data_IF_996098603305
#
_entry.id   IF_996098603305
#
_cell.length_a   1.000
_cell.length_b   1.000
_cell.length_c   1.000
_cell.angle_alpha   90.00
_cell.angle_beta   90.00
_cell.angle_gamma   90.00
#
_symmetry.space_group_name_H-M   'P 1'
#
loop_
_entity.id
_entity.type
_entity.pdbx_description
1 polymer ?
#
# COMPACT_ATOMS: atom_id res chain seq x y z
N UNK A 1 -19.26 22.32 -0.33
CA UNK A 1 -18.52 21.35 -0.93
C UNK A 1 -19.37 20.16 -1.02
N UNK A 2 -20.09 19.45 -1.99
CA UNK A 2 -20.67 18.03 -1.81
C UNK A 2 -19.48 17.39 -1.76
N UNK A 3 -19.25 16.20 -0.10
CA UNK A 3 -18.73 15.37 -0.16
C UNK A 3 -18.84 13.96 -0.98
N UNK A 4 -18.16 13.92 -2.00
CA UNK A 4 -18.33 12.47 -2.61
C UNK A 4 -17.97 11.35 -1.85
N UNK A 5 -19.24 10.85 -1.22
CA UNK A 5 -18.97 9.73 -0.49
C UNK A 5 -18.37 8.60 -0.85
N UNK A 6 -17.67 8.51 -2.31
CA UNK A 6 -17.43 7.77 -2.70
C UNK A 6 -16.16 7.33 -3.11
N UNK A 7 -15.55 6.05 -3.56
CA UNK A 7 -14.39 5.00 -3.45
C UNK A 7 -14.05 6.05 -4.77
N UNK A 8 -12.42 6.60 -4.22
CA UNK A 8 -11.38 6.66 -5.27
C UNK A 8 -10.58 6.49 -5.79
N UNK A 9 -10.69 5.39 -7.09
CA UNK A 9 -9.49 4.84 -7.51
C UNK A 9 -8.59 5.79 -8.50
N UNK A 10 -7.26 6.07 -8.07
CA UNK A 10 -6.82 7.33 -8.74
C UNK A 10 -5.37 6.18 -9.67
N UNK A 11 -4.78 6.92 -10.22
CA UNK A 11 -3.21 6.01 -10.52
C UNK A 11 -2.27 6.99 -11.04
N UNK A 12 -0.73 6.96 -10.85
CA UNK A 12 0.29 7.54 -11.39
C UNK A 12 1.15 6.73 -11.92
N UNK A 13 2.00 7.41 -13.26
CA UNK A 13 2.82 6.55 -14.36
C UNK A 13 4.38 7.80 -14.29
N UNK A 14 5.48 6.53 -14.18
CA UNK A 14 6.46 7.72 -15.37
C UNK A 14 6.87 6.48 -15.22
N UNK A 15 7.96 6.91 -16.63
CA UNK A 15 8.62 6.40 -17.17
C UNK A 15 10.35 6.84 -17.48
N UNK A 16 11.29 5.79 -16.88
CA UNK A 16 12.49 6.09 -17.08
C UNK A 16 13.62 5.12 -17.66
N UNK A 17 13.74 5.97 -19.11
CA UNK A 17 14.31 5.54 -20.99
C UNK A 17 15.57 5.35 -20.48
N UNK A 18 16.56 5.82 -19.91
CA UNK A 18 17.99 5.44 -19.02
C UNK A 18 18.09 3.79 -18.53
N UNK A 19 16.88 3.53 -18.12
CA UNK A 19 16.73 2.55 -17.25
C UNK A 19 15.69 1.43 -17.51
N UNK A 20 15.05 1.91 -18.79
CA UNK A 20 13.84 0.73 -19.48
C UNK A 20 12.95 0.33 -18.54
N UNK A 21 12.50 1.40 -17.63
CA UNK A 21 11.90 1.10 -16.24
C UNK A 21 10.20 1.85 -16.75
N UNK A 22 9.25 1.52 -16.33
CA UNK A 22 7.80 2.19 -16.36
C UNK A 22 7.49 1.74 -14.67
N UNK A 23 7.45 2.80 -13.84
CA UNK A 23 6.46 2.76 -12.69
C UNK A 23 5.19 3.00 -12.72
N UNK A 24 4.07 2.25 -12.16
CA UNK A 24 2.69 3.17 -12.20
C UNK A 24 2.88 2.13 -10.95
N UNK A 25 2.13 3.62 -10.03
CA UNK A 25 1.15 3.56 -8.51
C UNK A 25 -0.24 3.93 -9.24
N UNK A 26 -1.25 2.97 -8.02
CA UNK A 26 -2.68 2.84 -8.09
C UNK A 26 -2.74 2.87 -6.83
N UNK A 27 -3.79 3.99 -6.15
CA UNK A 27 -4.25 3.46 -5.41
C UNK A 27 -6.20 4.00 -4.88
N UNK A 28 -6.56 3.20 -4.29
CA UNK A 28 -8.24 3.70 -4.01
C UNK A 28 -8.21 4.25 -2.43
N UNK A 29 -8.50 5.04 -2.61
CA UNK A 29 -8.48 5.89 -1.05
C UNK A 29 -10.30 5.90 -1.03
N UNK A 30 -11.22 5.61 0.18
CA UNK A 30 -11.90 6.11 0.57
C UNK A 30 -11.89 7.61 1.61
N UNK A 31 -13.18 8.51 1.36
CA UNK A 31 -13.25 9.29 2.79
C UNK A 31 -13.78 8.38 4.08
N UNK A 32 -14.30 7.34 3.42
CA UNK A 32 -14.99 6.45 4.81
C UNK A 32 -13.29 5.60 5.39
N UNK A 33 -13.49 5.70 6.85
CA UNK A 33 -12.05 5.18 7.36
C UNK A 33 -12.71 3.74 7.79
N UNK A 34 -13.62 2.90 7.91
CA UNK A 34 -14.40 2.03 7.59
C UNK A 34 -14.37 1.44 6.34
N UNK A 35 -13.98 1.72 4.96
CA UNK A 35 -14.47 1.12 3.51
C UNK A 35 -13.50 0.23 3.39
N UNK A 36 -14.45 -1.20 2.91
CA UNK A 36 -13.66 -2.68 2.72
C UNK A 36 -13.58 -2.53 1.42
N UNK A 37 -14.34 -2.17 0.63
CA UNK A 37 -14.23 -2.45 -0.71
C UNK A 37 -13.16 -2.30 -1.47
N UNK A 38 -12.89 -3.44 -2.09
CA UNK A 38 -11.77 -3.32 -3.29
C UNK A 38 -12.16 -3.46 -4.48
N UNK A 39 -11.24 -2.57 -4.89
CA UNK A 39 -11.46 -2.09 -6.41
C UNK A 39 -10.68 -2.84 -7.98
N UNK A 40 -11.52 -3.21 -8.78
CA UNK A 40 -10.94 -3.94 -9.99
C UNK A 40 -10.18 -2.92 -11.06
N UNK A 41 -9.06 -2.89 -11.25
CA UNK A 41 -8.12 -1.81 -11.89
C UNK A 41 -7.14 -2.54 -13.56
N UNK A 42 -7.72 -2.21 -14.21
CA UNK A 42 -7.10 -2.00 -15.98
C UNK A 42 -6.49 -1.03 -16.18
N UNK A 43 -4.84 -0.77 -16.21
CA UNK A 43 -4.34 0.12 -17.13
C UNK A 43 -3.73 0.15 -18.13
N UNK A 44 -4.04 0.06 -19.65
CA UNK A 44 -3.69 0.44 -21.14
C UNK A 44 -2.17 1.16 -20.76
N UNK A 45 -0.83 0.98 -21.58
CA UNK A 45 -0.21 2.32 -21.60
C UNK A 45 0.08 1.57 -22.95
N UNK A 46 -0.08 2.33 -24.22
CA UNK A 46 0.32 2.16 -25.60
C UNK A 46 1.69 2.82 -25.71
N UNK A 47 2.35 2.13 -27.26
CA UNK A 47 3.19 2.64 -27.66
C UNK A 47 4.49 2.49 -27.00
N UNK A 48 4.09 0.94 -26.32
CA UNK A 48 5.28 -0.06 -25.86
C UNK A 48 5.94 -1.02 -26.30
N UNK A 49 7.33 -1.06 -26.26
CA UNK A 49 7.95 -2.42 -26.79
C UNK A 49 8.74 -2.85 -25.74
N UNK A 50 9.64 -3.89 -26.20
CA UNK A 50 10.48 -4.58 -24.99
C UNK A 50 11.56 -5.06 -25.44
N UNK A 51 12.51 -4.67 -24.32
CA UNK A 51 13.91 -5.18 -24.47
C UNK A 51 14.22 -6.69 -24.63
N UNK A 52 14.80 -6.60 -26.14
CA UNK A 52 15.05 -7.97 -26.05
C UNK A 52 13.89 -9.29 -26.07
N UNK A 53 12.68 -8.80 -26.13
CA UNK A 53 11.96 -9.19 -25.43
C UNK A 53 11.57 -9.59 -24.25
N UNK A 54 12.32 -9.09 -22.99
CA UNK A 54 12.06 -9.33 -21.82
C UNK A 54 11.94 -8.61 -20.47
N UNK A 55 10.68 -8.44 -19.74
CA UNK A 55 9.83 -7.86 -18.69
C UNK A 55 9.94 -8.54 -17.71
N UNK A 56 10.33 -7.82 -16.41
CA UNK A 56 10.29 -8.26 -15.28
C UNK A 56 8.85 -7.28 -14.49
N UNK A 57 8.58 -7.84 -13.67
CA UNK A 57 7.92 -6.79 -12.35
C UNK A 57 7.83 -7.53 -11.49
N UNK A 58 7.63 -6.01 -10.98
CA UNK A 58 7.22 -5.89 -9.18
C UNK A 58 6.36 -5.12 -8.55
N UNK A 59 5.63 -6.01 -7.91
CA UNK A 59 4.20 -5.00 -6.96
C UNK A 59 5.26 -4.46 -5.77
N UNK A 60 4.72 -3.57 -5.30
CA UNK A 60 5.07 -3.28 -3.99
C UNK A 60 3.47 -2.69 -3.35
N UNK A 61 3.15 -3.29 -2.34
CA UNK A 61 1.34 -3.38 -2.03
C UNK A 61 1.66 -2.60 -0.42
N UNK A 62 0.86 -1.95 -0.10
CA UNK A 62 0.33 -1.26 1.30
C UNK A 62 -1.26 -1.07 1.23
N UNK A 63 -1.66 -1.95 2.62
CA UNK A 63 -3.05 -2.30 2.70
C UNK A 63 -3.05 -2.97 4.12
N UNK A 64 -3.96 -3.39 4.85
CA UNK A 64 -4.56 -3.88 6.04
C UNK A 64 -3.71 -5.15 6.09
N UNK A 65 -3.40 -6.01 5.37
CA UNK A 65 -2.84 -7.20 5.05
C UNK A 65 -1.15 -7.07 4.58
N UNK A 66 -1.06 -6.38 4.00
CA UNK A 66 0.82 -5.74 3.74
C UNK A 66 1.14 -4.21 4.13
N UNK A 67 2.31 -4.65 4.95
CA UNK A 67 3.43 -3.54 5.26
C UNK A 67 2.31 -2.24 5.87
N UNK A 68 1.79 -2.72 7.03
CA UNK A 68 0.96 -2.14 7.93
C UNK A 68 0.71 -3.09 9.59
N UNK A 69 0.96 -2.24 10.38
CA UNK A 69 0.67 -2.90 11.71
C UNK A 69 0.05 -3.06 12.35
N UNK A 70 -0.40 -2.16 11.68
CA UNK A 70 -1.74 -1.28 12.36
C UNK A 70 -2.90 -2.24 13.17
N UNK A 71 -3.49 -3.05 11.91
CA UNK A 71 -4.50 -4.22 12.46
C UNK A 71 -4.16 -5.38 13.55
N UNK A 72 -2.63 -5.55 13.39
CA UNK A 72 -2.21 -6.62 14.62
C UNK A 72 -2.11 -5.35 15.78
N UNK A 73 -1.49 -3.99 16.28
CA UNK A 73 -2.02 -3.13 17.08
C UNK A 73 -2.98 -2.81 17.62
N UNK A 74 -4.58 -2.78 16.83
CA UNK A 74 -5.58 -2.81 16.98
C UNK A 74 -5.99 -3.85 17.97
N UNK A 75 -5.74 -5.23 17.80
CA UNK A 75 -6.12 -6.48 18.25
C UNK A 75 -5.02 -6.40 19.57
N UNK A 76 -3.89 -6.40 19.38
CA UNK A 76 -3.15 -5.95 20.77
C UNK A 76 -3.25 -5.33 22.12
N UNK A 77 -3.75 -3.93 21.82
CA UNK A 77 -4.13 -2.91 22.35
C UNK A 77 -5.68 -3.70 23.16
N UNK A 78 -6.37 -4.36 22.07
CA UNK A 78 -7.53 -4.74 23.15
C UNK A 78 -6.93 -5.78 23.71
N UNK A 79 -6.66 -6.94 23.39
CA UNK A 79 -6.35 -7.79 24.42
C UNK A 79 -5.56 -7.33 25.67
N UNK A 80 -5.20 -6.40 25.69
CA UNK A 80 -3.98 -5.91 26.74
C UNK A 80 -5.16 -5.16 27.52
N UNK A 81 -6.19 -4.86 27.47
CA UNK A 81 -7.15 -3.77 27.60
C UNK A 81 -6.42 -2.24 27.62
N UNK A 82 -5.96 -1.74 26.73
CA UNK A 82 -4.70 -0.62 26.46
C UNK A 82 -5.98 0.14 26.03
N UNK A 83 -6.85 1.26 27.11
CA UNK A 83 -7.75 2.27 26.92
C UNK A 83 -7.39 3.56 26.47
N UNK A 84 -8.05 4.84 26.02
CA UNK A 84 -7.92 5.92 25.91
C UNK A 84 -6.78 6.84 27.03
N UNK A 85 -7.17 6.17 28.77
CA UNK A 85 -6.53 6.25 29.71
C UNK A 85 -5.47 6.16 29.82
N UNK A 86 -5.08 5.12 28.89
CA UNK A 86 -3.09 4.89 28.86
C UNK A 86 -2.68 5.58 28.33
N UNK A 87 -3.03 7.28 27.58
CA UNK A 87 -2.45 7.75 26.79
C UNK A 87 -3.12 9.72 27.34
N UNK A 88 -2.06 10.58 26.59
CA UNK A 88 -2.29 11.65 27.53
C UNK A 88 -3.44 12.12 26.91
N UNK A 89 -4.33 13.09 27.66
CA UNK A 89 -5.40 13.82 28.08
C UNK A 89 -6.12 14.10 26.73
N UNK A 90 -5.64 14.11 25.63
CA UNK A 90 -6.14 14.50 24.11
C UNK A 90 -5.43 13.61 23.05
N UNK A 91 -5.05 12.88 23.62
CA UNK A 91 -4.99 11.47 22.24
C UNK A 91 -5.95 10.35 23.02
N UNK A 92 -5.73 9.87 21.29
CA UNK A 92 -6.69 8.35 21.59
C UNK A 92 -6.14 7.13 21.36
N UNK A 93 -6.47 6.23 20.90
CA UNK A 93 -6.00 4.91 20.68
C UNK A 93 -5.41 4.97 19.27
N UNK A 94 -6.58 5.70 18.08
CA UNK A 94 -5.94 5.70 17.16
C UNK A 94 -4.74 7.02 16.71
N UNK A 95 -4.07 7.46 17.81
CA UNK A 95 -2.96 8.25 17.42
C UNK A 95 -2.00 7.64 17.21
N UNK A 96 -0.84 7.85 15.63
CA UNK A 96 0.26 7.53 15.38
C UNK A 96 1.63 7.58 15.88
N UNK A 97 1.37 8.73 17.20
CA UNK A 97 2.60 8.89 18.27
C UNK A 97 2.81 7.77 19.11
N UNK A 98 2.97 6.24 18.83
CA UNK A 98 2.74 5.49 19.73
C UNK A 98 4.80 4.73 20.10
N UNK A 99 5.36 5.03 21.00
CA UNK A 99 5.03 5.14 22.27
C UNK A 99 4.57 6.67 22.92
N UNK A 100 4.60 7.68 22.32
CA UNK A 100 4.91 8.97 22.50
C UNK A 100 4.10 9.26 23.18
N UNK A 101 2.78 9.22 22.88
CA UNK A 101 1.57 9.32 23.56
C UNK A 101 1.22 9.07 24.90
N UNK A 102 1.82 7.84 25.01
CA UNK A 102 1.54 6.93 26.05
C UNK A 102 2.24 7.18 27.60
N UNK A 103 0.92 7.08 28.94
CA UNK A 103 1.53 7.73 29.89
C UNK A 103 1.76 6.62 30.70
N UNK A 104 1.35 5.30 30.41
CA UNK A 104 0.65 4.11 31.19
C UNK A 104 2.06 3.22 31.19
N UNK A 105 2.52 3.32 32.19
CA UNK A 105 4.56 2.23 32.10
C UNK A 105 4.27 1.10 31.59
N UNK A 106 2.65 0.20 31.76
CA UNK A 106 2.29 -1.24 31.26
C UNK A 106 2.43 -1.44 30.28
N UNK A 107 1.38 -0.13 29.15
CA UNK A 107 1.06 -0.41 28.28
C UNK A 107 2.23 0.09 27.62
N UNK A 108 2.87 0.93 27.46
CA UNK A 108 4.13 1.65 27.06
C UNK A 108 5.48 0.08 26.88
N UNK A 109 5.95 -0.60 28.19
CA UNK A 109 6.39 -1.70 28.35
C UNK A 109 5.65 -3.32 27.23
N UNK A 110 4.69 -3.10 27.28
CA UNK A 110 3.93 -3.77 26.07
C UNK A 110 4.71 -3.73 24.75
N UNK A 111 3.88 -2.21 24.19
CA UNK A 111 4.38 -1.85 22.75
C UNK A 111 5.74 -1.79 22.76
N UNK A 112 7.12 -1.77 23.42
CA UNK A 112 8.64 -2.02 23.54
C UNK A 112 8.45 -3.04 23.11
N UNK A 113 8.10 -4.44 24.08
CA UNK A 113 8.21 -5.93 24.28
C UNK A 113 7.68 -6.26 22.52
N UNK A 114 6.68 -5.68 21.58
CA UNK A 114 5.97 -5.93 20.35
C UNK A 114 6.90 -5.44 19.66
N UNK A 115 7.69 -4.27 19.95
CA UNK A 115 7.99 -3.66 18.50
C UNK A 115 8.89 -3.49 17.02
N UNK A 116 9.35 -5.21 17.45
CA UNK A 116 9.95 -5.86 16.94
C UNK A 116 9.14 -6.45 15.39
N UNK A 117 8.58 -6.96 16.12
CA UNK A 117 7.11 -7.34 15.49
C UNK A 117 6.10 -6.27 14.80
N UNK A 118 6.05 -4.94 15.20
CA UNK A 118 5.23 -4.15 14.69
C UNK A 118 6.22 -3.37 13.47
N UNK A 119 7.84 -3.18 13.60
CA UNK A 119 8.29 -3.23 12.60
C UNK A 119 8.52 -3.91 11.48
N UNK A 120 8.66 -5.54 11.56
CA UNK A 120 8.44 -6.63 10.77
C UNK A 120 7.30 -6.69 10.24
N UNK A 121 5.75 -6.18 10.84
CA UNK A 121 4.82 -5.89 9.62
C UNK A 121 4.43 -4.80 8.79
N UNK A 122 5.74 -4.00 9.07
CA UNK A 122 5.81 -2.47 8.60
C UNK A 122 6.49 -2.85 7.02
N UNK A 123 7.12 -3.92 7.34
CA UNK A 123 8.38 -3.92 6.01
C UNK A 123 7.96 -4.22 4.64
N UNK A 124 8.02 -3.20 4.32
CA UNK A 124 7.25 -3.29 2.51
C UNK A 124 8.13 -3.60 1.89
N UNK A 125 7.94 -5.11 0.82
CA UNK A 125 8.79 -6.13 0.50
C UNK A 125 7.63 -6.57 -0.93
N UNK A 126 8.77 -6.68 -1.93
CA UNK A 126 8.10 -6.19 -3.00
C UNK A 126 8.06 -7.88 -3.81
N UNK A 127 6.62 -8.58 -4.17
CA UNK A 127 6.09 -9.63 -4.91
C UNK A 127 6.57 -9.43 -6.33
N UNK A 128 6.56 -10.84 -6.84
CA UNK A 128 6.78 -10.93 -8.52
C UNK A 128 5.45 -10.66 -8.83
N UNK A 129 5.09 -10.03 -9.84
CA UNK A 129 3.84 -9.08 -10.27
C UNK A 129 3.50 -9.94 -11.98
N UNK A 130 4.50 -10.79 -12.64
CA UNK A 130 4.45 -11.27 -13.88
C UNK A 130 2.78 -11.89 -14.13
N UNK A 131 1.75 -12.25 -13.15
CA UNK A 131 0.42 -12.21 -13.48
C UNK A 131 -0.27 -10.87 -13.97
N UNK A 132 -0.07 -10.03 -13.31
CA UNK A 132 -0.68 -8.97 -13.39
C UNK A 132 -0.19 -8.11 -14.80
N UNK A 133 0.74 -8.43 -15.07
CA UNK A 133 1.41 -7.76 -16.14
C UNK A 133 0.99 -8.77 -17.74
N UNK A 134 0.64 -8.02 -18.98
CA UNK A 134 0.82 -8.70 -19.97
C UNK A 134 1.40 -7.63 -20.81
N UNK A 135 2.02 -7.83 -21.88
CA UNK A 135 2.83 -7.28 -22.99
C UNK A 135 2.01 -8.11 -24.58
N UNK A 136 1.43 -7.12 -25.15
CA UNK A 136 0.88 -7.30 -26.46
C UNK A 136 1.40 -6.05 -27.67
N UNK A 137 0.75 -6.24 -28.47
CA UNK A 137 1.40 -5.59 -30.09
C UNK A 137 1.53 -3.60 -29.19
N UNK A 138 2.76 -3.49 -29.39
CA UNK A 138 2.63 -1.82 -29.29
C UNK A 138 1.96 -1.47 -27.82
N UNK A 139 1.47 -2.44 -26.78
CA UNK A 139 1.17 -2.10 -25.39
C UNK A 139 1.30 -3.04 -24.32
N UNK A 140 1.67 -2.54 -23.22
CA UNK A 140 1.43 -2.58 -21.94
C UNK A 140 0.05 -2.89 -21.44
N UNK A 141 -0.28 -4.43 -20.26
CA UNK A 141 -1.59 -3.94 -19.78
C UNK A 141 -0.96 -4.72 -18.67
N UNK A 142 -1.34 -3.55 -17.34
CA UNK A 142 -1.81 -3.83 -16.14
C UNK A 142 -3.52 -4.18 -15.68
N UNK A 143 -3.62 -5.41 -14.94
CA UNK A 143 -4.72 -5.62 -14.40
C UNK A 143 -4.73 -6.23 -12.57
N UNK A 144 -5.42 -5.66 -11.90
CA UNK A 144 -5.11 -5.95 -10.55
C UNK A 144 -6.24 -5.82 -9.85
N UNK A 145 -6.46 -5.68 -8.81
CA UNK A 145 -7.48 -5.37 -7.64
C UNK A 145 -6.73 -4.73 -6.49
N UNK A 146 -7.11 -3.53 -6.49
CA UNK A 146 -6.95 -2.68 -5.31
C UNK A 146 -7.95 -2.75 -3.85
N UNK A 147 -6.94 -3.34 -2.89
CA UNK A 147 -7.72 -2.97 -1.51
C UNK A 147 -8.26 -1.63 -1.43
N UNK A 148 -10.25 -1.57 -0.71
CA UNK A 148 -9.59 -0.36 0.26
C UNK A 148 -8.79 0.30 0.83
N UNK A 149 -8.32 1.60 0.71
CA UNK A 149 -7.42 2.12 1.52
C UNK A 149 -5.71 1.45 1.01
N UNK A 150 -6.06 1.17 0.23
CA UNK A 150 -4.99 -0.01 -0.34
C UNK A 150 -4.05 1.33 -0.91
N UNK A 151 -3.08 0.98 -2.01
CA UNK A 151 -2.24 1.57 -2.58
C UNK A 151 -0.95 0.23 -3.13
N UNK A 152 -0.51 0.32 -4.52
CA UNK A 152 -0.02 -0.35 -5.01
C UNK A 152 0.84 -0.24 -6.20
N UNK A 153 2.41 -0.39 -6.15
CA UNK A 153 3.27 0.44 -7.24
C UNK A 153 3.62 -1.06 -7.92
N UNK A 154 3.42 -0.87 -9.13
CA UNK A 154 4.44 -1.64 -10.40
C UNK A 154 5.72 -0.93 -10.87
N UNK A 155 6.66 -1.80 -10.68
CA UNK A 155 7.97 -1.24 -11.03
C UNK A 155 8.54 -2.40 -12.38
N UNK A 156 7.95 -2.08 -13.62
CA UNK A 156 8.54 -3.09 -14.47
C UNK A 156 9.46 -2.41 -15.17
N UNK A 157 10.50 -3.68 -15.46
CA UNK A 157 11.54 -3.30 -16.26
C UNK A 157 11.61 -4.12 -17.52
N UNK A 158 12.47 -3.43 -18.56
CA UNK A 158 12.55 -4.21 -20.00
C UNK A 158 11.60 -3.33 -21.19
N UNK A 159 10.91 -1.99 -20.38
CA UNK A 159 10.11 -1.20 -21.37
C UNK A 159 10.64 -0.59 -22.35
N UNK A 160 10.20 -0.35 -23.49
CA UNK A 160 10.93 0.75 -24.53
C UNK A 160 9.80 1.24 -25.26
N UNK A 161 9.92 2.60 -25.92
CA UNK A 161 8.96 3.41 -26.72
C UNK A 161 8.71 2.83 -28.08
N UNK A 162 7.78 2.33 -28.21
CA UNK A 162 7.58 1.37 -29.84
C UNK A 162 7.90 2.40 -30.75
N UNK A 163 8.46 1.97 -31.76
CA UNK A 163 9.23 2.73 -32.93
C UNK A 163 8.27 2.98 -34.23
#
# INVERSE_FOLDING_TARGET
MPVDGGDHVGSYSAYNQTTSKLFIMIFNRSNNTAATTSEPVTITVNNVDTVNSCICSRKWQIDDQHANFWPTWKADRVSQGITSSAYLPQMTTDTWLIPTDMTNATSIAYWNSRKSVYSALSKLTPASASADVTVGAGSLTVTTTVPAQGVVLYEICGVEVAQ
#
